data_IF_723947927606
#
_entry.id   IF_723947927606
#
_cell.length_a   1.000
_cell.length_b   1.000
_cell.length_c   1.000
_cell.angle_alpha   90.00
_cell.angle_beta   90.00
_cell.angle_gamma   90.00
#
_symmetry.space_group_name_H-M   'P 1'
#
loop_
_entity.id
_entity.type
_entity.pdbx_description
1 polymer ?
#
# COMPACT_ATOMS: atom_id res chain seq x y z
N UNK A 1 -12.23 22.86 4.95
CA UNK A 1 -11.50 21.97 3.85
C UNK A 1 -11.34 20.55 4.19
N UNK A 2 -12.47 19.27 3.66
CA UNK A 2 -12.53 17.97 4.21
C UNK A 2 -11.03 17.69 2.76
N UNK A 3 -10.77 16.66 3.17
CA UNK A 3 -9.33 16.14 2.63
C UNK A 3 -10.11 14.76 0.99
N UNK A 4 -11.54 14.41 1.53
CA UNK A 4 -12.53 13.64 0.64
C UNK A 4 -13.56 14.71 0.14
N UNK A 5 -13.35 15.80 -0.23
CA UNK A 5 -14.64 16.39 -0.57
C UNK A 5 -14.64 16.91 -1.98
N UNK A 6 -15.93 17.13 -2.55
CA UNK A 6 -15.87 17.50 -3.76
C UNK A 6 -14.88 18.20 -4.59
N UNK A 7 -14.52 19.05 -3.56
CA UNK A 7 -12.59 20.49 -4.16
C UNK A 7 -12.02 18.80 -4.55
N UNK A 8 -11.50 17.93 -3.51
CA UNK A 8 -10.20 17.23 -3.85
C UNK A 8 -10.44 16.51 -4.83
N UNK A 9 -12.20 16.52 -5.39
CA UNK A 9 -12.07 15.59 -6.62
C UNK A 9 -11.96 15.94 -7.91
N UNK A 10 -12.37 17.57 -8.01
CA UNK A 10 -12.36 18.07 -8.94
C UNK A 10 -10.36 18.46 -8.93
N UNK A 11 -9.62 18.72 -7.92
CA UNK A 11 -8.23 19.03 -8.08
C UNK A 11 -7.69 17.85 -8.43
N UNK A 12 -7.71 16.60 -8.15
CA UNK A 12 -7.30 15.13 -8.63
C UNK A 12 -8.01 15.30 -9.93
N UNK A 13 -8.75 15.77 -10.58
CA UNK A 13 -9.26 15.61 -12.31
C UNK A 13 -8.60 16.74 -13.04
N UNK A 14 -8.19 18.23 -12.29
CA UNK A 14 -7.49 18.66 -12.86
C UNK A 14 -6.13 18.47 -13.29
N UNK A 15 -5.46 17.73 -12.19
CA UNK A 15 -4.12 17.14 -12.16
C UNK A 15 -3.78 16.29 -13.39
N UNK A 16 -4.74 15.13 -13.77
CA UNK A 16 -5.17 14.25 -14.41
C UNK A 16 -5.37 14.65 -15.86
N UNK A 17 -6.21 15.30 -16.04
CA UNK A 17 -6.40 16.65 -17.30
C UNK A 17 -4.69 16.84 -17.81
N UNK A 18 -4.10 17.80 -16.74
CA UNK A 18 -3.19 18.51 -17.36
C UNK A 18 -2.13 17.08 -17.55
N UNK A 19 -2.09 16.41 -17.43
CA UNK A 19 -1.33 15.04 -17.45
C UNK A 19 -1.59 14.36 -18.60
N UNK A 20 -2.93 14.51 -18.75
CA UNK A 20 -3.12 13.63 -20.22
C UNK A 20 -3.91 12.26 -19.77
N UNK A 21 -4.13 11.73 -18.30
CA UNK A 21 -4.60 10.67 -17.65
C UNK A 21 -6.02 10.14 -17.47
N UNK A 22 -6.30 9.06 -17.58
CA UNK A 22 -7.92 8.73 -17.44
C UNK A 22 -7.86 9.07 -15.45
N UNK A 23 -9.06 9.77 -14.98
CA UNK A 23 -9.37 9.93 -13.63
C UNK A 23 -11.01 9.32 -13.65
N UNK A 24 -10.89 8.42 -12.76
CA UNK A 24 -11.75 7.91 -11.96
C UNK A 24 -12.33 8.09 -10.66
N UNK A 25 -13.32 7.94 -10.42
CA UNK A 25 -13.77 8.43 -9.14
C UNK A 25 -14.43 7.06 -8.43
N UNK A 26 -14.03 6.66 -7.32
CA UNK A 26 -14.44 5.09 -7.06
C UNK A 26 -15.25 5.44 -5.42
N UNK A 27 -16.49 5.15 -5.09
CA UNK A 27 -16.75 5.42 -4.14
C UNK A 27 -16.17 4.09 -3.11
N UNK A 28 -15.95 4.14 -1.70
CA UNK A 28 -15.51 3.20 -0.71
C UNK A 28 -16.17 3.87 0.16
N UNK A 29 -16.83 4.34 0.37
CA UNK A 29 -17.44 5.14 2.13
C UNK A 29 -18.01 3.49 2.75
N UNK A 30 -19.04 2.81 1.99
CA UNK A 30 -19.21 1.74 2.75
C UNK A 30 -18.04 0.75 3.50
N UNK A 31 -16.78 0.93 2.83
CA UNK A 31 -16.01 -0.31 2.80
C UNK A 31 -14.82 0.49 3.75
N UNK A 32 -14.84 2.02 4.17
CA UNK A 32 -14.44 2.35 4.78
C UNK A 32 -14.87 2.21 6.27
N UNK A 33 -16.04 2.95 6.13
CA UNK A 33 -16.95 2.58 7.43
C UNK A 33 -17.12 1.30 8.20
N UNK A 34 -16.89 0.33 7.22
CA UNK A 34 -16.89 -1.56 7.96
C UNK A 34 -15.33 -1.45 8.33
N UNK A 35 -14.46 -0.95 7.55
CA UNK A 35 -13.06 -2.05 7.91
C UNK A 35 -11.98 -0.95 8.28
N UNK A 36 -12.60 0.29 9.01
CA UNK A 36 -11.63 1.14 9.48
C UNK A 36 -12.51 1.33 10.87
N UNK A 37 -13.85 2.42 10.11
CA UNK A 37 -14.39 2.78 11.28
C UNK A 37 -14.89 2.49 12.70
N UNK A 38 -15.73 1.40 11.90
CA UNK A 38 -16.20 0.24 13.00
C UNK A 38 -15.04 -0.64 13.65
N UNK A 39 -14.09 -1.05 12.79
CA UNK A 39 -12.55 -1.58 13.47
C UNK A 39 -12.40 -0.47 14.65
N UNK A 40 -12.30 0.64 13.75
CA UNK A 40 -11.96 1.72 15.20
C UNK A 40 -12.64 1.90 16.26
N UNK A 41 -13.81 2.33 16.28
CA UNK A 41 -14.70 2.49 17.41
C UNK A 41 -14.83 1.28 18.47
N UNK A 42 -14.98 -0.29 17.74
CA UNK A 42 -14.93 -1.30 18.94
C UNK A 42 -13.17 -1.37 19.78
N UNK A 43 -12.43 -1.52 18.97
CA UNK A 43 -11.14 -1.10 19.78
C UNK A 43 -11.37 -0.13 20.65
N UNK A 44 -11.72 1.25 20.62
CA UNK A 44 -12.04 1.99 21.78
C UNK A 44 -12.76 1.47 23.07
N UNK A 45 -14.03 1.13 22.43
CA UNK A 45 -15.09 0.49 23.74
C UNK A 45 -14.38 -0.99 24.41
N UNK A 46 -13.05 -1.21 23.53
CA UNK A 46 -12.59 -2.15 24.66
C UNK A 46 -11.28 -1.92 24.85
N UNK A 47 -11.19 -0.82 25.02
CA UNK A 47 -9.95 0.25 26.05
C UNK A 47 -9.21 0.00 25.47
N UNK A 48 -8.66 -0.10 23.85
CA UNK A 48 -7.45 0.01 23.15
C UNK A 48 -7.39 1.10 22.42
N UNK A 49 -6.37 1.01 21.78
CA UNK A 49 -5.73 2.27 20.90
C UNK A 49 -5.43 1.85 19.80
N UNK A 50 -6.34 1.59 18.72
CA UNK A 50 -6.30 1.59 17.50
C UNK A 50 -5.52 2.10 16.36
N UNK A 51 -5.05 1.54 15.56
CA UNK A 51 -4.03 2.36 14.44
C UNK A 51 -4.74 2.42 13.11
N UNK A 52 -6.25 3.84 12.76
CA UNK A 52 -6.62 3.14 11.56
C UNK A 52 -5.96 3.33 10.30
N UNK A 53 -5.15 3.85 10.49
CA UNK A 53 -4.02 3.98 9.06
C UNK A 53 -4.06 3.01 8.34
N UNK A 54 -2.99 2.22 9.45
CA UNK A 54 -2.67 0.78 9.25
C UNK A 54 -3.40 -0.24 8.49
N UNK A 55 -5.05 -0.54 9.10
CA UNK A 55 -5.99 -0.95 8.31
C UNK A 55 -6.24 -0.70 7.37
N UNK A 56 -6.56 0.62 6.96
CA UNK A 56 -6.92 1.54 5.61
C UNK A 56 -5.94 1.11 4.22
N UNK A 57 -4.76 1.18 4.95
CA UNK A 57 -3.62 0.73 3.66
C UNK A 57 -3.79 -0.79 3.49
N UNK A 58 -3.86 -1.69 4.66
CA UNK A 58 -3.97 -3.03 4.24
C UNK A 58 -5.04 -3.07 3.38
N UNK A 59 -6.81 -3.07 4.23
CA UNK A 59 -7.69 -3.12 3.44
C UNK A 59 -8.30 -2.71 1.86
N UNK A 60 -8.13 -1.35 2.50
CA UNK A 60 -8.88 0.07 1.25
C UNK A 60 -7.20 -0.54 0.02
N UNK A 61 -5.96 0.86 0.37
CA UNK A 61 -5.33 1.13 -0.36
C UNK A 61 -4.33 0.15 -1.18
N UNK A 62 -4.19 -1.05 -0.75
CA UNK A 62 -3.82 -1.91 -1.19
C UNK A 62 -4.62 -3.09 -1.21
N UNK A 63 -6.03 -3.45 -0.83
CA UNK A 63 -6.64 -4.56 -0.61
C UNK A 63 -7.82 -4.42 -2.01
N UNK A 64 -8.87 -3.58 -1.38
CA UNK A 64 -10.12 -2.78 -2.49
C UNK A 64 -9.55 -2.04 -3.72
N UNK A 65 -8.53 -1.31 -3.88
CA UNK A 65 -8.44 -0.51 -4.96
C UNK A 65 -7.56 -1.64 -5.58
N UNK A 66 -6.29 -2.38 -5.40
CA UNK A 66 -6.25 -3.30 -5.79
C UNK A 66 -7.14 -4.18 -6.73
N UNK A 67 -8.01 -4.53 -6.16
CA UNK A 67 -8.67 -5.33 -6.95
C UNK A 67 -9.72 -4.47 -8.33
N UNK A 68 -10.00 -3.30 -7.90
CA UNK A 68 -10.44 -2.59 -8.90
C UNK A 68 -9.45 -2.47 -10.16
N UNK A 69 -8.01 -1.67 -9.62
CA UNK A 69 -7.24 -1.54 -10.92
C UNK A 69 -7.16 -2.77 -11.48
N UNK A 70 -6.89 -3.72 -10.65
CA UNK A 70 -6.78 -5.25 -11.33
C UNK A 70 -8.36 -5.39 -12.52
N UNK A 71 -9.59 -4.86 -12.62
CA UNK A 71 -10.56 -5.33 -13.17
C UNK A 71 -10.32 -3.99 -14.48
N UNK A 72 -9.13 -2.78 -14.21
CA UNK A 72 -9.00 -1.75 -15.38
C UNK A 72 -7.57 -2.19 -16.15
N UNK A 73 -6.91 -3.68 -15.62
CA UNK A 73 -6.08 -4.23 -16.35
C UNK A 73 -4.92 -3.36 -16.12
N UNK A 74 -4.56 -2.76 -15.00
CA UNK A 74 -3.40 -2.69 -14.16
C UNK A 74 -2.62 -3.45 -13.72
N UNK A 75 -1.16 -3.18 -13.90
CA UNK A 75 -0.13 -4.49 -13.39
C UNK A 75 0.39 -3.85 -11.39
N UNK A 76 -0.26 -2.53 -11.24
CA UNK A 76 0.77 -1.65 -10.17
C UNK A 76 -0.23 -1.09 -9.59
N UNK A 77 -0.21 -0.13 -8.39
CA UNK A 77 -0.34 0.56 -7.74
C UNK A 77 0.54 1.35 -7.49
N UNK A 78 0.16 3.02 -7.61
CA UNK A 78 1.09 3.67 -7.25
C UNK A 78 0.56 4.36 -6.34
N UNK A 79 0.93 5.09 -5.30
CA UNK A 79 0.32 5.84 -4.07
C UNK A 79 1.49 6.62 -3.50
N UNK A 80 1.03 7.95 -2.97
CA UNK A 80 1.94 9.26 -2.84
C UNK A 80 2.68 8.88 -1.29
N UNK A 81 2.43 7.83 -0.89
CA UNK A 81 3.32 7.33 0.66
C UNK A 81 4.95 7.99 0.12
N UNK A 82 5.69 8.30 1.43
CA UNK A 82 6.52 8.46 1.71
C UNK A 82 7.45 7.22 1.94
N UNK A 83 7.49 6.24 1.42
CA UNK A 83 8.51 5.01 1.26
C UNK A 83 9.03 4.39 0.60
N UNK A 84 9.88 2.95 0.27
CA UNK A 84 10.55 2.71 -0.97
C UNK A 84 10.34 1.21 -0.82
N UNK A 85 9.86 1.04 -2.18
CA UNK A 85 9.47 -0.17 -1.69
C UNK A 85 9.80 -1.30 -2.93
N UNK A 86 11.31 -1.17 -3.05
CA UNK A 86 12.32 -2.26 -3.88
C UNK A 86 11.87 -3.86 -4.56
N UNK A 87 11.35 -4.10 -5.74
CA UNK A 87 11.12 -5.44 -6.04
C UNK A 87 12.46 -5.91 -6.32
N UNK A 88 12.95 -7.18 -5.60
CA UNK A 88 13.96 -8.00 -6.06
C UNK A 88 13.36 -9.23 -7.10
N UNK A 89 14.22 -10.03 -7.90
CA UNK A 89 13.96 -11.12 -8.34
C UNK A 89 14.67 -12.50 -7.30
N UNK A 90 13.98 -13.05 -7.83
CA UNK A 90 13.99 -14.57 -6.76
C UNK A 90 14.88 -14.99 -6.65
N UNK A 91 15.94 -15.22 -5.15
CA UNK A 91 17.30 -16.12 -5.40
C UNK A 91 17.18 -17.34 -5.34
N UNK A 92 18.01 -17.56 -6.16
CA UNK A 92 17.79 -19.24 -6.47
C UNK A 92 18.14 -20.15 -5.24
N UNK A 93 17.76 -21.34 -5.05
CA UNK A 93 17.49 -22.12 -3.34
C UNK A 93 18.71 -22.55 -3.75
N UNK A 94 20.13 -21.94 -2.77
CA UNK A 94 21.10 -22.37 -3.03
C UNK A 94 21.94 -21.20 -1.38
N UNK A 95 20.49 -21.21 -0.73
CA UNK A 95 21.00 -20.50 0.83
C UNK A 95 20.08 -21.17 2.11
N UNK A 96 19.13 -22.67 2.02
CA UNK A 96 19.00 -22.53 3.55
C UNK A 96 20.21 -23.56 3.61
N UNK A 97 21.08 -22.88 4.34
CA UNK A 97 21.77 -23.67 5.70
C UNK A 97 20.33 -24.62 6.17
N UNK A 98 20.73 -25.51 6.82
CA UNK A 98 19.93 -26.68 7.54
C UNK A 98 19.41 -26.26 9.24
N UNK A 99 18.12 -25.68 9.18
CA UNK A 99 17.58 -25.26 10.43
C UNK A 99 15.97 -24.86 10.40
N UNK A 100 15.38 -26.01 10.87
CA UNK A 100 14.12 -25.63 11.08
C UNK A 100 12.99 -24.72 10.26
N UNK A 101 11.72 -25.60 10.06
CA UNK A 101 10.60 -24.51 9.43
C UNK A 101 9.43 -24.78 10.57
N UNK A 102 9.30 -23.66 11.08
CA UNK A 102 7.90 -23.71 11.67
C UNK A 102 6.81 -23.47 10.62
N UNK A 103 6.03 -24.28 11.09
CA UNK A 103 4.38 -24.03 9.98
C UNK A 103 3.59 -23.22 11.03
N UNK A 104 2.99 -21.91 10.23
CA UNK A 104 2.29 -21.09 10.94
C UNK A 104 0.65 -21.74 10.33
N UNK A 105 -0.22 -22.63 10.72
CA UNK A 105 -1.63 -22.72 10.51
C UNK A 105 -2.58 -21.95 9.77
N UNK A 106 -2.96 -21.36 9.08
CA UNK A 106 -3.66 -20.63 8.52
C UNK A 106 -3.64 -20.52 6.72
N UNK A 107 -4.55 -21.37 6.31
CA UNK A 107 -4.04 -21.83 4.65
C UNK A 107 -4.20 -20.68 4.05
N UNK A 108 -3.07 -20.57 3.55
CA UNK A 108 -2.62 -19.70 2.10
C UNK A 108 -0.90 -20.00 2.12
N UNK A 109 -1.01 -21.38 1.49
CA UNK A 109 0.87 -21.32 1.45
C UNK A 109 0.74 -21.32 0.12
N UNK A 110 1.42 -19.62 -0.36
CA UNK A 110 1.89 -19.52 -0.92
C UNK A 110 3.65 -20.59 -1.12
N UNK A 111 3.56 -21.34 -2.05
CA UNK A 111 4.97 -22.37 -2.18
C UNK A 111 6.09 -21.52 -2.74
N UNK A 112 7.06 -21.43 -1.49
CA UNK A 112 7.94 -20.55 -1.44
C UNK A 112 9.40 -21.15 -2.06
N UNK A 113 8.56 -22.35 -3.26
CA UNK A 113 10.15 -22.54 -4.15
C UNK A 113 9.41 -23.03 -5.50
N UNK A 114 9.35 -21.50 -6.25
CA UNK A 114 8.81 -21.65 -7.70
C UNK A 114 10.48 -20.37 -8.10
N UNK A 115 10.67 -21.56 -9.55
CA UNK A 115 12.57 -20.10 -9.43
C UNK A 115 12.16 -18.61 -10.01
N UNK A 116 11.02 -18.60 -10.27
CA UNK A 116 10.17 -17.24 -10.95
C UNK A 116 10.05 -16.26 -9.73
N UNK A 117 10.20 -16.52 -8.65
CA UNK A 117 8.98 -15.88 -7.34
C UNK A 117 10.00 -14.16 -7.36
N UNK A 118 9.55 -13.49 -7.92
CA UNK A 118 9.85 -11.67 -7.56
C UNK A 118 9.35 -11.94 -5.61
N UNK A 119 10.16 -10.96 -4.98
CA UNK A 119 9.71 -10.21 -3.81
C UNK A 119 9.61 -8.62 -3.74
N UNK A 120 8.88 -8.43 -2.63
CA UNK A 120 8.94 -6.93 -2.46
C UNK A 120 10.02 -6.76 -1.27
N UNK A 121 10.62 -6.10 -1.37
CA UNK A 121 10.84 -5.35 0.29
C UNK A 121 10.66 -3.70 0.75
N UNK A 122 10.17 -3.47 1.78
CA UNK A 122 9.88 -1.68 2.31
C UNK A 122 10.73 -1.64 2.79
N UNK A 123 11.04 -0.42 2.45
CA UNK A 123 12.15 0.45 2.99
C UNK A 123 11.70 1.91 3.13
N UNK A 124 12.57 2.47 4.19
CA UNK A 124 11.96 3.47 5.02
C UNK A 124 12.08 4.63 3.89
N UNK A 125 11.64 6.15 3.84
CA UNK A 125 11.74 6.84 2.68
C UNK A 125 12.77 7.65 3.29
N UNK A 126 13.79 8.40 2.19
CA UNK A 126 14.56 9.16 2.13
C UNK A 126 14.32 10.55 3.06
N UNK A 127 13.06 10.79 3.01
CA UNK A 127 13.23 12.03 3.85
C UNK A 127 12.58 11.57 5.48
N UNK A 128 13.37 11.26 6.68
CA UNK A 128 12.83 10.92 7.94
C UNK A 128 11.58 11.46 8.54
N UNK A 129 11.59 12.97 8.49
CA UNK A 129 10.67 13.40 8.85
C UNK A 129 8.95 13.33 8.10
N UNK A 130 9.45 12.46 7.16
CA UNK A 130 7.91 12.26 6.49
C UNK A 130 7.59 10.76 6.35
N UNK A 131 8.93 9.90 6.43
CA UNK A 131 8.56 8.11 6.35
C UNK A 131 7.14 7.80 6.89
N UNK A 132 6.85 7.41 5.91
CA UNK A 132 5.54 6.77 6.20
C UNK A 132 5.35 5.31 6.28
N UNK A 133 7.26 4.40 5.99
CA UNK A 133 7.07 3.14 5.85
C UNK A 133 6.16 2.37 7.23
N UNK A 134 5.97 2.76 8.53
CA UNK A 134 5.85 2.56 9.56
C UNK A 134 3.82 2.02 9.11
N UNK A 135 3.70 3.48 8.57
CA UNK A 135 1.80 2.59 8.24
C UNK A 135 1.62 1.90 7.14
N UNK A 136 2.59 0.83 6.71
CA UNK A 136 2.82 0.36 5.49
C UNK A 136 3.17 -1.51 5.70
N UNK A 137 3.49 -1.60 7.71
CA UNK A 137 3.74 -2.49 7.91
C UNK A 137 3.28 -3.64 7.73
N UNK A 138 2.03 -3.64 7.77
CA UNK A 138 1.31 -4.68 7.74
C UNK A 138 0.87 -5.34 6.01
N UNK A 139 1.60 -4.86 4.87
CA UNK A 139 1.32 -4.90 3.96
C UNK A 139 2.18 -6.43 3.40
N UNK A 140 1.70 -7.71 2.73
CA UNK A 140 1.98 -8.77 2.78
C UNK A 140 2.67 -8.51 1.29
N UNK A 141 3.36 -9.53 1.23
CA UNK A 141 4.14 -9.82 -0.34
C UNK A 141 3.56 -9.96 -1.18
N UNK A 142 2.00 -10.33 -1.37
CA UNK A 142 1.46 -10.06 -2.96
C UNK A 142 0.88 -8.74 -2.99
N UNK A 143 0.86 -7.81 -1.82
CA UNK A 143 0.19 -6.50 -1.89
C UNK A 143 1.23 -5.34 -2.05
N UNK A 144 2.85 -6.05 -1.51
CA UNK A 144 3.98 -4.85 -1.64
C UNK A 144 4.40 -5.32 -2.98
N UNK A 145 4.76 -6.61 -3.91
CA UNK A 145 5.02 -6.85 -5.22
C UNK A 145 3.94 -6.20 -6.48
N UNK A 146 2.84 -5.24 -6.15
CA UNK A 146 1.70 -4.80 -6.56
C UNK A 146 1.72 -3.11 -6.50
N UNK A 147 2.75 -2.72 -5.63
CA UNK A 147 2.74 -1.38 -5.16
C UNK A 147 4.05 -0.88 -5.55
N UNK A 148 3.77 0.51 -5.57
CA UNK A 148 4.65 1.75 -6.40
C UNK A 148 4.82 2.71 -5.10
N UNK A 149 5.93 3.44 -4.64
CA UNK A 149 5.74 4.68 -3.73
C UNK A 149 6.60 5.54 -4.76
N UNK A 150 6.43 6.48 -5.69
CA UNK A 150 7.77 7.45 -6.63
C UNK A 150 8.11 8.26 -5.50
N UNK A 151 7.55 8.76 -4.63
CA UNK A 151 8.33 10.10 -3.78
C UNK A 151 8.50 9.17 -2.57
N UNK A 152 8.90 7.78 -2.20
CA UNK A 152 9.77 7.31 -1.19
C UNK A 152 11.28 8.30 -1.37
N UNK A 153 12.13 8.58 -2.50
CA UNK A 153 13.33 8.53 -2.94
C UNK A 153 13.58 10.23 -3.10
N UNK A 154 12.62 11.04 -2.77
CA UNK A 154 12.79 12.41 -2.85
C UNK A 154 12.38 12.68 -1.24
N UNK A 155 12.41 14.26 -1.40
CA UNK A 155 12.54 14.91 -0.15
C UNK A 155 11.38 15.69 -0.66
N UNK A 156 10.68 16.37 0.80
CA UNK A 156 9.12 17.11 0.47
C UNK A 156 9.43 18.20 -0.40
N UNK A 157 10.64 19.26 -0.19
CA UNK A 157 11.14 20.04 -0.81
C UNK A 157 11.27 19.75 -2.46
N UNK A 158 11.84 18.79 -2.76
CA UNK A 158 12.23 18.01 -4.24
C UNK A 158 10.72 18.19 -4.58
N UNK A 159 9.94 17.09 -4.39
CA UNK A 159 8.83 17.13 -4.89
C UNK A 159 8.01 18.45 -5.08
N UNK A 160 8.15 19.33 -4.15
CA UNK A 160 7.09 20.70 -4.47
C UNK A 160 8.10 21.44 -5.30
N UNK A 161 9.12 21.56 -5.71
CA UNK A 161 10.09 21.75 -7.20
C UNK A 161 9.08 21.40 -8.43
N UNK A 162 8.64 19.76 -8.58
CA UNK A 162 8.10 19.07 -9.52
C UNK A 162 6.88 19.90 -10.13
N UNK A 163 6.03 20.02 -8.66
CA UNK A 163 4.94 20.16 -9.15
C UNK A 163 4.62 21.61 -9.25
#
# INVERSE_FOLDING_TARGET
DKCCGPQAIADARGVAHALGIPHYVVDEADQFERLVIDYFASEYQAGRTPNPCVMCNEKLKFGNLWSKARALGCDYIATGHYAIIEHGAGMPSSRRGDGAAAPDARGESAGVDDPGYSYAILRKGIDPRKDQSYFLFSLRQPQLRRALTPLGRMTKPEIRKIA
#
